data_IF_687931455417
#
_entry.id   IF_687931455417
#
_cell.length_a   1.000
_cell.length_b   1.000
_cell.length_c   1.000
_cell.angle_alpha   90.00
_cell.angle_beta   90.00
_cell.angle_gamma   90.00
#
_symmetry.space_group_name_H-M   'P 1'
#
loop_
_entity.id
_entity.type
_entity.pdbx_description
1 polymer ?
#
# COMPACT_ATOMS: atom_id res chain seq x y z
N UNK A 1 -8.96 20.92 0.34
CA UNK A 1 -9.49 19.57 0.28
C UNK A 1 -8.98 19.17 1.53
N UNK A 2 -10.01 18.58 2.44
CA UNK A 2 -10.03 18.15 3.77
C UNK A 2 -9.21 16.77 3.67
N UNK A 3 -8.55 16.90 4.09
CA UNK A 3 -7.72 15.49 4.56
C UNK A 3 -9.02 14.84 5.24
N UNK A 4 -10.29 13.39 4.81
CA UNK A 4 -10.39 12.81 5.83
C UNK A 4 -9.26 11.71 5.82
N UNK A 5 -8.62 12.07 7.14
CA UNK A 5 -7.84 11.32 7.64
C UNK A 5 -8.72 10.09 8.30
N UNK A 6 -8.77 9.00 7.90
CA UNK A 6 -9.22 7.91 8.72
C UNK A 6 -8.96 7.98 9.75
N UNK A 7 -9.66 7.27 10.88
CA UNK A 7 -9.30 7.56 12.62
C UNK A 7 -8.31 6.82 13.06
N UNK A 8 -7.56 6.00 11.97
CA UNK A 8 -6.15 5.41 12.47
C UNK A 8 -5.37 5.90 11.48
N UNK A 9 -4.20 6.53 12.51
CA UNK A 9 -3.04 7.43 11.43
C UNK A 9 -2.65 6.38 11.90
N UNK A 10 -1.39 5.98 10.21
CA UNK A 10 -0.04 5.45 10.71
C UNK A 10 0.96 5.75 11.45
N UNK A 11 1.46 5.10 12.68
CA UNK A 11 1.97 5.54 13.73
C UNK A 11 3.60 4.44 12.91
N UNK A 12 4.99 5.20 13.22
CA UNK A 12 5.69 4.23 12.84
C UNK A 12 6.97 5.19 14.09
N UNK A 13 7.56 3.70 14.70
CA UNK A 13 7.99 4.19 15.86
C UNK A 13 9.87 3.38 15.47
N UNK A 14 10.82 4.25 15.31
CA UNK A 14 12.23 4.42 15.23
C UNK A 14 12.91 3.90 16.20
N UNK A 15 13.88 2.69 15.83
CA UNK A 15 14.73 1.98 16.89
C UNK A 15 15.80 1.73 16.41
N UNK A 16 16.77 2.78 17.15
CA UNK A 16 18.10 3.61 16.78
C UNK A 16 18.79 2.33 16.75
N UNK A 17 20.74 2.53 16.48
CA UNK A 17 21.33 1.86 16.56
C UNK A 17 21.94 1.50 17.50
N UNK A 18 22.13 2.56 18.79
CA UNK A 18 22.74 2.28 19.62
C UNK A 18 22.14 1.89 21.07
N UNK A 19 20.54 2.07 20.92
CA UNK A 19 19.78 1.35 21.94
C UNK A 19 19.31 -0.03 21.61
N UNK A 20 17.98 0.00 21.11
CA UNK A 20 17.49 -0.92 20.64
C UNK A 20 17.18 -1.95 19.75
N UNK A 21 18.27 -1.39 19.07
CA UNK A 21 18.62 -1.94 17.72
C UNK A 21 20.02 -2.87 18.47
N UNK A 22 20.56 -2.57 19.28
CA UNK A 22 21.75 -3.48 20.29
C UNK A 22 21.25 -4.07 21.03
N UNK A 23 20.47 -3.95 21.68
CA UNK A 23 19.63 -4.70 22.77
C UNK A 23 19.41 -6.03 21.54
N UNK A 24 18.35 -5.35 20.25
CA UNK A 24 17.54 -6.54 19.75
C UNK A 24 18.63 -7.44 19.11
N UNK A 25 19.99 -6.94 18.65
CA UNK A 25 21.27 -8.10 18.01
C UNK A 25 21.65 -8.63 19.00
N UNK A 26 21.78 -8.10 20.54
CA UNK A 26 22.18 -9.08 21.41
C UNK A 26 21.58 -10.13 22.29
N UNK A 27 19.97 -9.77 21.83
CA UNK A 27 19.53 -10.96 22.21
C UNK A 27 18.61 -11.96 20.94
N UNK A 28 18.61 -11.46 19.71
CA UNK A 28 18.15 -12.33 18.26
C UNK A 28 19.22 -13.76 18.60
N UNK A 29 20.63 -12.65 18.67
CA UNK A 29 21.42 -13.23 18.00
C UNK A 29 22.79 -13.89 18.53
N UNK A 30 22.95 -13.18 19.88
CA UNK A 30 23.89 -13.72 20.84
C UNK A 30 25.34 -12.92 20.79
N UNK A 31 25.06 -11.92 20.09
CA UNK A 31 26.23 -11.00 19.55
C UNK A 31 26.94 -10.06 20.67
N UNK A 32 27.90 -10.12 20.68
CA UNK A 32 28.78 -8.83 21.74
C UNK A 32 29.03 -7.60 21.04
N UNK A 33 29.46 -6.63 21.74
CA UNK A 33 29.78 -5.56 21.07
C UNK A 33 31.31 -5.86 19.85
N UNK A 34 31.89 -6.98 20.67
CA UNK A 34 33.23 -6.75 20.44
C UNK A 34 33.18 -7.84 19.05
N UNK A 35 31.86 -8.36 18.48
CA UNK A 35 31.13 -9.03 17.42
C UNK A 35 30.73 -7.57 16.09
N UNK A 36 30.78 -6.64 16.50
CA UNK A 36 29.71 -5.24 15.82
C UNK A 36 31.01 -4.48 15.19
N UNK A 37 32.30 -5.12 14.80
CA UNK A 37 33.66 -3.76 14.37
C UNK A 37 33.17 -3.34 12.92
N UNK A 38 32.34 -3.84 12.28
CA UNK A 38 31.60 -2.99 11.06
C UNK A 38 31.11 -2.01 11.51
N UNK A 39 30.38 -1.83 12.48
CA UNK A 39 29.36 -1.04 12.83
C UNK A 39 29.38 -0.04 13.80
N UNK A 40 31.04 -0.25 14.29
CA UNK A 40 31.51 0.51 14.96
C UNK A 40 30.69 0.24 16.90
N UNK A 41 30.46 -1.27 16.81
CA UNK A 41 29.87 -1.47 17.88
C UNK A 41 28.08 -0.82 18.46
N UNK A 42 28.22 -0.89 17.27
CA UNK A 42 26.51 -0.63 17.32
C UNK A 42 25.40 -1.25 16.23
N UNK A 43 24.21 -1.61 16.89
CA UNK A 43 23.21 -2.76 16.41
C UNK A 43 22.65 -1.84 14.95
N UNK A 44 21.74 -2.79 14.40
CA UNK A 44 20.67 -2.46 13.38
C UNK A 44 19.77 -1.32 13.74
N UNK A 45 19.38 -0.64 12.89
CA UNK A 45 18.14 0.43 13.16
C UNK A 45 17.00 -0.04 12.25
N UNK A 46 15.89 -0.43 12.98
CA UNK A 46 14.62 -0.55 12.20
C UNK A 46 13.72 0.61 12.56
N UNK A 47 11.79 -0.40 12.03
CA UNK A 47 11.14 0.84 12.56
C UNK A 47 10.22 -0.40 12.42
N UNK A 48 9.34 -0.18 13.47
CA UNK A 48 7.81 -0.64 14.02
C UNK A 48 7.02 0.25 13.08
N UNK A 49 6.21 -0.16 12.10
CA UNK A 49 5.23 0.50 11.86
C UNK A 49 3.56 0.07 11.91
N UNK A 50 2.67 0.92 12.31
CA UNK A 50 1.57 0.95 12.56
C UNK A 50 0.77 1.14 11.72
N UNK A 51 -0.38 0.62 11.20
CA UNK A 51 -0.93 1.00 9.59
C UNK A 51 -2.41 0.14 9.55
N UNK A 52 -3.70 0.56 9.06
CA UNK A 52 -4.17 -0.18 8.57
C UNK A 52 -3.94 -0.23 6.67
N UNK A 53 -4.56 -1.25 6.25
CA UNK A 53 -4.29 -1.73 4.84
C UNK A 53 -4.56 -0.66 3.91
N UNK A 54 -5.58 0.21 4.34
CA UNK A 54 -6.75 0.78 3.91
C UNK A 54 -5.88 2.63 4.11
N UNK A 55 -4.48 2.60 3.81
CA UNK A 55 -3.68 3.79 4.14
C UNK A 55 -3.16 4.08 2.81
N UNK A 56 -2.84 5.39 2.17
CA UNK A 56 -2.21 6.05 1.35
C UNK A 56 -3.06 5.53 -0.47
N UNK A 57 -2.17 5.35 -1.13
CA UNK A 57 -2.51 4.37 -2.45
C UNK A 57 -2.12 2.73 -2.32
N UNK A 58 -3.44 2.25 -2.14
CA UNK A 58 -3.50 0.81 -2.41
C UNK A 58 -4.36 0.38 -3.17
N UNK A 59 -4.64 -1.10 -3.41
CA UNK A 59 -5.64 -2.00 -4.00
C UNK A 59 -6.31 -2.59 -2.88
N UNK A 60 -7.37 -2.74 -3.59
CA UNK A 60 -8.37 -3.19 -2.43
C UNK A 60 -9.17 -4.79 -3.26
N UNK A 61 -9.13 -5.76 -2.79
CA UNK A 61 -9.14 -6.90 -2.86
C UNK A 61 -10.76 -7.15 -2.96
N UNK A 62 -11.66 -7.93 -3.71
CA UNK A 62 -13.28 -8.14 -3.95
C UNK A 62 -13.42 -8.62 -2.34
N UNK A 63 -12.80 -8.69 -1.62
CA UNK A 63 -12.68 -9.40 -0.01
C UNK A 63 -13.58 -7.94 0.56
N UNK A 64 -12.73 -6.50 0.31
CA UNK A 64 -13.19 -5.70 1.10
C UNK A 64 -14.63 -5.26 1.15
N UNK A 65 -15.02 -5.25 -0.59
CA UNK A 65 -16.43 -5.29 -0.64
C UNK A 65 -17.43 -5.63 -0.17
N UNK A 66 -17.14 -7.31 0.01
CA UNK A 66 -18.28 -7.93 0.40
C UNK A 66 -17.60 -9.62 0.77
N UNK A 67 -18.50 -9.99 1.72
CA UNK A 67 -18.22 -11.80 1.38
C UNK A 67 -17.80 -12.69 0.38
N UNK A 68 -18.88 -12.21 -0.58
CA UNK A 68 -18.69 -13.20 -1.92
C UNK A 68 -18.83 -12.30 -2.96
N UNK A 69 -18.38 -12.72 -4.18
CA UNK A 69 -18.24 -12.34 -5.40
C UNK A 69 -18.99 -13.54 -6.10
N UNK A 70 -19.82 -12.97 -7.73
CA UNK A 70 -20.16 -14.05 -8.59
C UNK A 70 -20.72 -15.39 -7.61
N UNK A 71 -21.00 -15.13 -6.77
CA UNK A 71 -21.99 -16.25 -5.97
C UNK A 71 -21.20 -17.39 -5.20
N UNK A 72 -19.77 -16.61 -4.88
CA UNK A 72 -18.27 -17.55 -4.61
C UNK A 72 -18.31 -16.75 -3.49
N UNK A 73 -17.39 -17.31 -2.91
CA UNK A 73 -16.23 -16.88 -1.17
C UNK A 73 -15.23 -15.45 -2.13
N UNK A 74 -15.29 -14.33 -1.70
CA UNK A 74 -14.76 -13.28 -2.40
C UNK A 74 -13.36 -13.65 -2.05
N UNK A 75 -12.37 -13.31 -2.78
CA UNK A 75 -10.90 -13.55 -2.97
C UNK A 75 -10.56 -12.49 -2.29
N UNK A 76 -9.63 -12.89 -1.37
CA UNK A 76 -8.83 -11.73 -0.49
C UNK A 76 -7.32 -11.13 -1.43
N UNK A 77 -6.38 -10.33 -0.99
CA UNK A 77 -5.20 -10.09 -1.59
C UNK A 77 -4.01 -10.79 -2.29
N UNK A 78 -4.05 -11.85 -1.00
CA UNK A 78 -2.68 -12.77 -1.23
C UNK A 78 -3.40 -13.94 -1.64
N UNK A 79 -4.78 -13.89 -1.99
CA UNK A 79 -5.31 -15.38 -3.03
C UNK A 79 -5.24 -14.70 -4.50
N UNK A 80 -4.98 -13.32 -5.14
CA UNK A 80 -5.16 -12.74 -5.91
C UNK A 80 -3.62 -13.25 -6.80
N UNK A 81 -3.18 -13.34 -8.38
CA UNK A 81 -1.93 -13.37 -9.06
C UNK A 81 -1.02 -12.38 -9.04
N UNK A 82 -0.27 -12.11 -8.79
CA UNK A 82 0.77 -11.31 -8.42
C UNK A 82 0.75 -10.38 -9.71
N UNK A 83 0.68 -11.24 -11.07
CA UNK A 83 0.90 -10.24 -11.95
C UNK A 83 -0.02 -9.74 -13.05
N UNK A 84 -1.21 -9.35 -12.06
CA UNK A 84 -2.31 -8.54 -11.92
C UNK A 84 -2.07 -6.90 -11.60
N UNK A 85 -1.29 -7.18 -10.81
CA UNK A 85 -0.39 -5.63 -10.13
C UNK A 85 0.87 -5.11 -10.62
N UNK A 86 1.04 -5.45 -11.65
CA UNK A 86 2.23 -5.30 -12.83
C UNK A 86 1.71 -5.39 -14.11
N UNK A 87 1.18 -4.27 -14.17
CA UNK A 87 0.41 -4.36 -16.02
C UNK A 87 0.21 -2.96 -16.48
N UNK A 88 0.12 -2.82 -17.72
CA UNK A 88 -0.26 -1.12 -18.14
C UNK A 88 -1.26 -0.70 -17.71
N UNK A 89 -0.84 0.93 -17.28
CA UNK A 89 -1.73 1.64 -16.59
C UNK A 89 -2.25 3.26 -17.05
N UNK A 90 -3.45 3.20 -17.12
CA UNK A 90 -3.72 4.75 -18.21
C UNK A 90 -4.42 5.63 -16.60
N UNK A 91 -3.87 6.43 -16.38
CA UNK A 91 -4.44 7.57 -15.93
C UNK A 91 -5.40 8.72 -16.59
N UNK A 92 -6.77 8.79 -16.18
CA UNK A 92 -7.80 9.13 -16.65
C UNK A 92 -7.47 10.80 -15.54
N UNK A 93 -7.97 12.22 -16.45
CA UNK A 93 -7.92 12.99 -16.10
C UNK A 93 -9.23 13.68 -15.38
N UNK A 94 -9.63 13.42 -14.16
CA UNK A 94 -11.39 13.74 -13.48
C UNK A 94 -11.15 15.04 -12.77
N UNK A 95 -10.21 15.90 -12.10
CA UNK A 95 -10.13 17.02 -11.96
C UNK A 95 -11.06 17.87 -12.02
N UNK A 96 -12.11 17.76 -12.62
CA UNK A 96 -13.48 18.76 -13.14
C UNK A 96 -14.55 18.17 -12.17
N UNK A 97 -14.57 17.41 -12.00
CA UNK A 97 -15.23 16.63 -10.66
C UNK A 97 -14.71 17.71 -8.69
N UNK A 98 -15.74 17.58 -8.61
CA UNK A 98 -16.00 17.83 -6.83
C UNK A 98 -15.86 16.91 -6.03
N UNK A 99 -15.45 16.96 -4.77
CA UNK A 99 -15.84 15.99 -3.70
C UNK A 99 -17.02 15.46 -3.80
N UNK A 100 -17.14 14.35 -3.70
CA UNK A 100 -18.24 13.93 -3.11
C UNK A 100 -19.15 13.36 -4.44
N UNK A 101 -18.79 14.17 -5.54
CA UNK A 101 -19.53 13.88 -6.84
C UNK A 101 -19.03 12.48 -7.53
N UNK A 102 -20.35 11.59 -7.61
CA UNK A 102 -20.52 10.90 -8.47
C UNK A 102 -19.80 10.77 -9.94
N UNK A 103 -19.08 9.74 -10.27
CA UNK A 103 -18.54 9.17 -11.47
C UNK A 103 -19.02 7.90 -12.26
N UNK A 104 -19.76 8.62 -13.23
CA UNK A 104 -20.31 7.66 -13.69
C UNK A 104 -20.04 7.18 -15.28
N UNK A 105 -19.98 6.33 -15.36
CA UNK A 105 -19.43 4.98 -17.05
C UNK A 105 -18.70 6.10 -17.73
N UNK A 106 -19.81 7.05 -18.24
CA UNK A 106 -19.83 8.07 -19.70
C UNK A 106 -18.73 8.94 -19.10
N UNK A 107 -18.29 9.36 -17.46
CA UNK A 107 -17.12 10.25 -17.74
C UNK A 107 -16.04 9.68 -18.44
N UNK A 108 -15.51 8.52 -17.48
CA UNK A 108 -14.79 7.66 -18.04
C UNK A 108 -14.74 7.26 -19.37
N UNK A 109 -15.68 6.59 -19.67
CA UNK A 109 -15.27 6.59 -21.61
C UNK A 109 -15.43 8.61 -22.08
N UNK A 110 -15.88 9.40 -21.14
CA UNK A 110 -15.24 10.74 -22.09
C UNK A 110 -13.44 10.76 -21.87
N UNK A 111 -13.20 10.45 -20.94
CA UNK A 111 -11.77 10.47 -20.30
C UNK A 111 -10.85 9.74 -21.21
N UNK A 112 -10.97 8.71 -21.73
CA UNK A 112 -10.14 7.46 -22.63
C UNK A 112 -10.61 8.22 -23.89
N UNK A 113 -11.62 8.87 -24.57
CA UNK A 113 -11.67 9.16 -25.79
C UNK A 113 -10.55 10.41 -26.12
N UNK A 114 -10.67 11.26 -24.84
CA UNK A 114 -10.06 12.53 -24.53
C UNK A 114 -8.42 12.09 -25.45
N UNK A 115 -7.97 10.89 -24.71
CA UNK A 115 -6.61 10.80 -24.53
C UNK A 115 -6.09 9.63 -25.85
N UNK A 116 -7.45 9.32 -26.54
CA UNK A 116 -7.05 8.42 -27.35
C UNK A 116 -6.72 6.71 -27.11
N UNK A 117 -6.97 6.65 -26.15
CA UNK A 117 -7.15 5.04 -25.60
C UNK A 117 -8.29 4.22 -25.38
N UNK A 118 -7.58 3.07 -26.09
CA UNK A 118 -9.10 1.71 -25.94
C UNK A 118 -8.13 0.86 -25.17
N UNK A 119 -9.19 1.09 -23.66
CA UNK A 119 -9.12 -0.53 -22.61
C UNK A 119 -8.56 -1.75 -23.24
N UNK A 120 -7.43 -2.19 -22.80
CA UNK A 120 -7.29 -4.01 -22.88
C UNK A 120 -7.76 -4.54 -21.82
N UNK A 121 -7.62 -5.77 -21.74
CA UNK A 121 -7.79 -6.63 -20.43
C UNK A 121 -6.86 -6.93 -19.69
N UNK A 122 -7.23 -6.29 -18.47
CA UNK A 122 -5.66 -6.25 -17.58
C UNK A 122 -5.77 -4.84 -17.02
N UNK A 123 -5.92 -3.81 -18.19
CA UNK A 123 -5.29 -2.77 -17.92
C UNK A 123 -5.90 -2.18 -16.51
N UNK A 124 -4.95 -0.85 -15.80
CA UNK A 124 -4.91 -0.50 -14.55
C UNK A 124 -5.52 0.81 -14.66
N UNK A 125 -6.78 0.93 -14.34
CA UNK A 125 -7.43 2.37 -14.40
C UNK A 125 -7.63 3.16 -13.25
#
# INVERSE_FOLDING_TARGET
MRRTSPPWKPGIRYLTHEREGLDWIKITFGAKEEDLVHSGGKGAAFEEVTTITHSGTHVDAPWHYGPQFEGKPAKKIDELPIDWFFLDGVVLNLRHKKPGEKIPAQDLKGALQRIGYALKPFDIV
#
